data_IF_082698086241
#
_entry.id   IF_082698086241
#
_cell.length_a   1.000
_cell.length_b   1.000
_cell.length_c   1.000
_cell.angle_alpha   90.00
_cell.angle_beta   90.00
_cell.angle_gamma   90.00
#
_symmetry.space_group_name_H-M   'P 1'
#
loop_
_entity.id
_entity.type
_entity.pdbx_description
1 polymer ?
#
# COMPACT_ATOMS: atom_id res chain seq x y z
N UNK A 1 -2.41 -9.94 9.10
CA UNK A 1 -2.41 -10.31 7.56
C UNK A 1 -3.07 -9.86 6.75
N UNK A 2 -4.47 -9.90 7.06
CA UNK A 2 -5.61 -9.67 5.99
C UNK A 2 -5.55 -8.16 5.36
N UNK A 3 -5.48 -7.20 6.17
CA UNK A 3 -4.72 -5.40 6.30
C UNK A 3 -3.87 -5.49 5.11
N UNK A 4 -2.55 -6.18 5.64
CA UNK A 4 -1.62 -5.98 4.77
C UNK A 4 -1.86 -6.70 3.43
N UNK A 5 -2.18 -7.63 3.28
CA UNK A 5 -2.43 -8.24 1.96
C UNK A 5 -3.42 -7.06 1.18
N UNK A 6 -3.99 -6.44 1.75
CA UNK A 6 -5.35 -5.50 1.02
C UNK A 6 -4.51 -4.51 0.04
N UNK A 7 -3.34 -4.14 0.38
CA UNK A 7 -2.81 -2.81 -0.66
C UNK A 7 -2.73 -3.62 -2.00
N UNK A 8 -2.53 -4.65 -2.37
CA UNK A 8 -1.85 -5.02 -3.38
C UNK A 8 -3.23 -5.25 -4.34
N UNK A 9 -4.16 -5.85 -4.41
CA UNK A 9 -5.45 -5.96 -5.14
C UNK A 9 -5.63 -4.59 -5.25
N UNK A 10 -5.66 -3.40 -4.35
CA UNK A 10 -6.16 -2.09 -4.46
C UNK A 10 -5.56 -1.43 -5.42
N UNK A 11 -4.38 -1.36 -5.48
CA UNK A 11 -3.27 -0.92 -6.69
C UNK A 11 -3.44 -1.56 -7.63
N UNK A 12 -3.66 -3.14 -7.49
CA UNK A 12 -4.07 -3.51 -9.28
C UNK A 12 -5.42 -3.10 -9.87
N UNK A 13 -6.37 -3.18 -9.24
CA UNK A 13 -7.85 -2.20 -9.38
C UNK A 13 -7.53 -1.24 -9.84
N UNK A 14 -6.90 0.23 -8.99
CA UNK A 14 -6.89 1.63 -9.31
C UNK A 14 -5.86 1.00 -10.80
N UNK A 15 -5.00 0.85 -11.47
CA UNK A 15 -4.01 0.78 -12.34
C UNK A 15 -4.87 0.22 -12.69
N UNK A 16 -5.40 -0.93 -13.03
CA UNK A 16 -6.71 -1.59 -14.74
C UNK A 16 -7.49 -0.25 -14.60
N UNK A 17 -7.97 0.40 -13.50
CA UNK A 17 -9.24 1.25 -14.17
C UNK A 17 -8.26 2.30 -14.87
N UNK A 18 -7.38 2.91 -14.39
CA UNK A 18 -6.36 4.15 -15.30
C UNK A 18 -6.21 3.27 -16.51
N UNK A 19 -5.41 1.89 -16.58
CA UNK A 19 -5.14 1.46 -18.51
C UNK A 19 -6.82 1.22 -18.98
N UNK A 20 -7.80 1.38 -18.45
CA UNK A 20 -9.41 1.23 -18.75
C UNK A 20 -9.84 2.31 -19.48
N UNK A 21 -9.17 3.91 -18.88
CA UNK A 21 -9.67 4.99 -18.89
C UNK A 21 -10.59 5.46 -18.16
N UNK A 22 -10.88 4.74 -17.18
CA UNK A 22 -11.99 5.01 -16.36
C UNK A 22 -11.72 5.89 -15.06
N UNK A 23 -10.73 6.05 -14.99
CA UNK A 23 -9.97 6.86 -14.12
C UNK A 23 -8.86 7.52 -14.73
N UNK A 24 -8.71 9.27 -14.04
CA UNK A 24 -7.34 9.79 -14.62
C UNK A 24 -6.89 9.43 -13.87
N UNK A 25 -5.45 10.63 -14.35
CA UNK A 25 -4.45 10.79 -13.01
C UNK A 25 -5.01 10.66 -11.96
N UNK A 26 -5.30 11.82 -11.30
CA UNK A 26 -6.42 12.24 -9.76
C UNK A 26 -7.08 11.12 -9.61
N UNK A 27 -7.92 10.27 -10.12
CA UNK A 27 -8.20 9.42 -9.49
C UNK A 27 -7.90 8.35 -9.27
N UNK A 28 -6.60 7.59 -10.11
CA UNK A 28 -4.95 6.99 -9.76
C UNK A 28 -4.36 7.53 -8.80
N UNK A 29 -3.94 8.54 -8.42
CA UNK A 29 -3.39 9.23 -7.40
C UNK A 29 -4.39 8.55 -6.07
N UNK A 30 -5.89 9.30 -6.12
CA UNK A 30 -6.68 9.10 -4.63
C UNK A 30 -6.67 7.58 -4.51
N UNK A 31 -6.91 6.98 -5.80
CA UNK A 31 -7.14 5.16 -5.00
C UNK A 31 -5.37 4.91 -4.13
N UNK A 32 -4.43 5.07 -4.76
CA UNK A 32 -2.95 4.79 -4.62
C UNK A 32 -2.88 5.26 -3.31
N UNK A 33 -2.92 6.63 -3.03
CA UNK A 33 -3.27 7.02 -1.46
C UNK A 33 -3.90 6.67 -0.67
N UNK A 34 -5.17 5.51 -1.08
CA UNK A 34 -6.34 4.61 -0.06
C UNK A 34 -5.44 3.55 0.16
N UNK A 35 -4.90 2.85 -0.70
CA UNK A 35 -3.79 1.99 -0.69
C UNK A 35 -2.61 2.50 0.24
N UNK A 36 -1.83 3.08 0.12
CA UNK A 36 -1.23 3.56 1.20
C UNK A 36 -1.30 3.57 2.44
N UNK A 37 -2.49 4.51 2.81
CA UNK A 37 -3.40 4.76 4.11
C UNK A 37 -3.30 3.12 4.86
N UNK A 38 -3.67 2.07 3.61
CA UNK A 38 -3.97 0.66 4.64
C UNK A 38 -2.58 0.06 5.11
N UNK A 39 -1.85 0.16 4.03
CA UNK A 39 -0.58 -0.34 4.17
C UNK A 39 0.15 0.15 5.49
N UNK A 40 -0.23 1.32 5.61
CA UNK A 40 0.46 2.40 6.87
C UNK A 40 -0.17 1.85 8.33
N UNK A 41 -1.45 1.16 8.17
CA UNK A 41 -1.89 1.08 9.46
C UNK A 41 -1.72 -0.32 9.46
N UNK A 42 -1.96 -1.17 8.40
CA UNK A 42 -0.98 -2.17 8.43
C UNK A 42 0.86 -2.60 8.95
N UNK A 43 1.32 -1.76 8.75
CA UNK A 43 2.65 -1.64 8.94
C UNK A 43 2.77 -1.14 10.40
N UNK A 44 1.90 0.03 11.01
CA UNK A 44 1.91 0.17 12.26
C UNK A 44 1.58 -0.76 13.56
N UNK A 45 0.61 -2.04 12.96
CA UNK A 45 0.31 -2.68 13.91
C UNK A 45 1.45 -3.27 13.86
N UNK A 46 1.93 -4.27 13.06
CA UNK A 46 2.78 -5.14 12.50
C UNK A 46 4.05 -5.04 13.55
N UNK A 47 4.69 -3.42 13.65
CA UNK A 47 5.48 -3.29 14.42
C UNK A 47 5.76 -3.38 15.81
N UNK A 48 4.47 -3.35 15.71
CA UNK A 48 4.65 -3.61 17.47
C UNK A 48 5.19 -5.02 18.12
N UNK A 49 4.68 -5.98 16.86
CA UNK A 49 4.85 -7.51 17.06
C UNK A 49 6.67 -7.57 17.59
N UNK A 50 7.24 -8.92 18.56
CA UNK A 50 8.88 -8.76 18.46
C UNK A 50 9.97 -8.43 16.96
N UNK A 51 10.95 -8.47 16.71
CA UNK A 51 11.34 -8.47 15.55
C UNK A 51 11.91 -9.80 14.72
N UNK A 52 11.88 -10.43 15.44
CA UNK A 52 12.30 -12.17 15.52
C UNK A 52 10.54 -12.83 14.96
N UNK A 53 9.73 -12.48 15.03
CA UNK A 53 8.33 -13.36 14.60
C UNK A 53 8.21 -13.00 13.26
N UNK A 54 7.55 -13.46 12.65
CA UNK A 54 6.94 -13.62 11.35
C UNK A 54 6.31 -12.36 10.88
N UNK A 55 5.23 -11.72 11.73
CA UNK A 55 5.01 -10.37 11.75
C UNK A 55 5.43 -9.37 11.79
N UNK A 56 6.72 -9.76 12.74
CA UNK A 56 7.58 -8.33 12.89
C UNK A 56 8.09 -7.75 11.74
N UNK A 57 8.58 -8.95 10.91
CA UNK A 57 9.40 -8.84 9.65
C UNK A 57 8.63 -8.80 8.71
N UNK A 58 7.47 -9.10 8.62
CA UNK A 58 5.97 -8.12 7.75
C UNK A 58 5.98 -7.04 7.78
N UNK A 59 6.16 -6.24 9.21
CA UNK A 59 6.03 -4.69 9.54
C UNK A 59 7.37 -4.03 9.29
N UNK A 60 8.22 -4.24 9.07
CA UNK A 60 9.28 -3.70 8.34
C UNK A 60 9.58 -3.79 6.68
N UNK A 61 8.99 -5.01 6.14
CA UNK A 61 8.52 -5.02 4.71
C UNK A 61 7.66 -4.18 4.60
N UNK A 62 6.48 -4.10 5.10
CA UNK A 62 5.26 -3.16 4.64
C UNK A 62 5.86 -1.38 4.97
N UNK A 63 7.18 -1.31 5.90
CA UNK A 63 7.35 0.06 5.65
C UNK A 63 8.01 0.29 4.33
N UNK A 64 9.06 -0.27 4.03
CA UNK A 64 9.61 -0.18 2.76
C UNK A 64 8.95 -0.25 1.77
N UNK A 65 7.60 -0.96 1.96
CA UNK A 65 6.78 -0.86 0.50
C UNK A 65 5.58 0.06 0.46
N UNK A 66 5.52 0.86 1.33
CA UNK A 66 4.50 2.00 1.85
C UNK A 66 5.74 3.07 1.32
N UNK A 67 6.75 3.20 1.58
CA UNK A 67 8.02 4.37 1.08
C UNK A 67 7.53 4.15 -0.24
N UNK A 68 8.50 3.53 -1.51
CA UNK A 68 8.09 2.74 -2.21
C UNK A 68 6.84 3.32 -2.79
N UNK A 69 5.59 3.34 -2.05
CA UNK A 69 4.32 3.32 -2.80
C UNK A 69 4.13 5.00 -2.81
N UNK A 70 4.38 5.09 -1.83
CA UNK A 70 4.17 7.29 -1.52
C UNK A 70 4.93 7.66 -2.32
N UNK A 71 6.44 7.37 -2.81
CA UNK A 71 7.21 7.97 -3.74
C UNK A 71 6.38 7.91 -5.13
N UNK A 72 6.03 6.70 -5.53
CA UNK A 72 5.24 6.33 -7.08
C UNK A 72 4.44 7.60 -6.96
N UNK A 73 3.34 7.88 -5.99
CA UNK A 73 2.44 8.79 -6.00
C UNK A 73 2.40 10.29 -5.78
N UNK A 74 3.94 10.45 -5.87
CA UNK A 74 4.50 11.68 -6.19
C UNK A 74 5.03 11.89 -7.69
N UNK A 75 5.60 11.30 -7.93
CA UNK A 75 6.07 10.85 -9.59
C UNK A 75 4.99 10.76 -10.41
N UNK A 76 3.73 10.42 -9.80
CA UNK A 76 2.60 10.86 -11.26
C UNK A 76 1.79 12.04 -10.47
#
# INVERSE_FOLDING_TARGET
MTLYELHAPLLFLAKSQWNAGVIDDAGLKSKMTEAANILKEAANILILEPPDSPEGQIGVVAKESLAQLEQSIKDL
#
